data_IF_985258869638
#
_entry.id   IF_985258869638
#
_cell.length_a   1.000
_cell.length_b   1.000
_cell.length_c   1.000
_cell.angle_alpha   90.00
_cell.angle_beta   90.00
_cell.angle_gamma   90.00
#
_symmetry.space_group_name_H-M   'P 1'
#
loop_
_entity.id
_entity.type
_entity.pdbx_description
1 polymer ?
#
# COMPACT_ATOMS: atom_id res chain seq x y z
N UNK A 1 -10.91 20.38 -14.08
CA UNK A 1 -9.84 19.51 -14.40
C UNK A 1 -9.87 17.81 -14.05
N UNK A 2 -9.39 17.37 -15.44
CA UNK A 2 -9.27 16.14 -15.89
C UNK A 2 -8.94 15.12 -14.29
N UNK A 3 -9.19 14.28 -13.70
CA UNK A 3 -9.38 13.73 -12.83
C UNK A 3 -8.32 12.05 -13.44
N UNK A 4 -7.16 12.65 -13.47
CA UNK A 4 -6.16 11.76 -14.32
C UNK A 4 -6.13 10.30 -13.46
N UNK A 5 -6.60 9.53 -12.87
CA UNK A 5 -6.41 8.33 -11.83
C UNK A 5 -4.63 8.33 -11.98
N UNK A 6 -4.45 8.34 -10.82
CA UNK A 6 -3.15 8.05 -10.82
C UNK A 6 -2.57 6.44 -11.03
N UNK A 7 -1.84 5.93 -11.83
CA UNK A 7 -1.62 4.99 -12.45
C UNK A 7 -0.96 4.06 -11.28
N UNK A 8 -1.25 2.54 -10.56
CA UNK A 8 -0.32 2.04 -9.78
C UNK A 8 0.48 1.46 -10.89
N UNK A 9 1.63 1.34 -9.57
CA UNK A 9 3.01 0.20 -10.60
C UNK A 9 2.98 -0.67 -9.73
N UNK A 10 2.68 -1.62 -9.74
CA UNK A 10 3.34 -3.17 -9.07
C UNK A 10 4.66 -3.30 -9.09
N UNK A 11 5.39 -2.90 -8.20
CA UNK A 11 6.55 -3.34 -7.34
C UNK A 11 6.69 -4.14 -6.32
N UNK A 12 7.06 -5.30 -6.44
CA UNK A 12 7.00 -6.35 -5.46
C UNK A 12 6.63 -6.66 -4.52
N UNK A 13 5.27 -6.70 -5.40
CA UNK A 13 3.65 -7.33 -4.81
C UNK A 13 2.84 -6.51 -4.14
N UNK A 14 3.50 -4.87 -4.18
CA UNK A 14 2.71 -3.28 -3.59
C UNK A 14 2.25 -2.38 -4.36
N UNK A 15 1.24 -2.07 -4.43
CA UNK A 15 0.76 -1.15 -5.15
C UNK A 15 1.04 0.38 -5.19
N UNK A 16 2.35 0.66 -5.92
CA UNK A 16 2.91 1.39 -5.60
C UNK A 16 1.87 2.73 -6.74
N UNK A 17 2.03 3.89 -5.88
CA UNK A 17 0.74 5.01 -6.07
C UNK A 17 1.83 5.98 -7.29
N UNK A 18 1.68 6.24 -8.71
CA UNK A 18 2.51 6.67 -9.11
C UNK A 18 2.54 8.43 -9.49
N UNK A 19 2.72 9.28 -8.72
CA UNK A 19 1.89 10.75 -8.04
C UNK A 19 3.61 11.84 -7.84
N UNK A 20 3.00 12.79 -8.39
CA UNK A 20 3.93 13.98 -7.76
C UNK A 20 3.62 13.82 -6.17
N UNK A 21 4.71 15.10 -5.50
CA UNK A 21 4.33 15.16 -4.50
C UNK A 21 3.17 16.44 -4.26
N UNK A 22 2.79 16.90 -5.46
CA UNK A 22 1.88 17.77 -5.20
C UNK A 22 0.58 17.23 -5.54
N UNK A 23 0.59 16.43 -6.37
CA UNK A 23 -0.84 15.29 -6.56
C UNK A 23 -0.85 14.26 -5.11
N UNK A 24 0.24 13.55 -4.39
CA UNK A 24 0.15 13.20 -3.00
C UNK A 24 -0.91 14.32 -2.26
N UNK A 25 -0.57 15.50 -1.89
CA UNK A 25 -0.98 16.34 -1.25
C UNK A 25 -2.55 16.37 -1.54
N UNK A 26 -2.90 17.16 -2.76
CA UNK A 26 -4.29 16.95 -3.78
C UNK A 26 -5.06 15.83 -2.96
N UNK A 27 -4.58 14.43 -3.12
CA UNK A 27 -5.37 13.13 -3.00
C UNK A 27 -5.62 13.35 -1.08
N UNK A 28 -5.03 14.13 -0.37
CA UNK A 28 -4.65 13.90 1.03
C UNK A 28 -6.20 14.96 1.28
N UNK A 29 -6.04 15.86 0.37
CA UNK A 29 -7.14 17.16 0.38
C UNK A 29 -8.82 16.16 0.13
N UNK A 30 -8.31 15.74 -0.90
CA UNK A 30 -9.86 14.53 -1.90
C UNK A 30 -10.13 13.73 -0.39
N UNK A 31 -9.27 13.04 0.27
CA UNK A 31 -9.81 12.17 1.32
C UNK A 31 -10.01 12.60 2.25
N UNK A 32 -9.69 14.12 2.75
CA UNK A 32 -10.49 14.80 3.83
C UNK A 32 -11.69 14.91 3.62
N UNK A 33 -12.06 14.84 2.28
CA UNK A 33 -13.47 15.70 1.54
C UNK A 33 -14.29 14.56 1.99
N UNK A 34 -13.90 13.13 1.64
CA UNK A 34 -14.35 11.80 1.48
C UNK A 34 -15.35 11.38 2.55
N UNK A 35 -14.83 12.04 3.84
CA UNK A 35 -15.63 11.52 5.06
C UNK A 35 -15.49 10.20 5.45
N UNK A 36 -14.38 9.78 4.79
CA UNK A 36 -14.12 8.13 5.08
C UNK A 36 -12.41 7.80 5.95
N UNK A 37 -12.44 7.01 6.74
CA UNK A 37 -10.94 6.94 6.69
C UNK A 37 -10.31 6.54 5.93
N UNK A 38 -8.83 7.11 5.47
CA UNK A 38 -7.92 7.14 4.30
C UNK A 38 -6.39 6.50 5.24
N UNK A 39 -6.23 5.15 4.56
CA UNK A 39 -4.39 4.73 4.80
C UNK A 39 -3.66 5.33 4.47
N UNK A 40 -2.51 5.71 4.05
CA UNK A 40 -1.16 6.31 3.77
C UNK A 40 -0.41 4.99 3.67
N UNK A 41 0.61 4.45 2.88
CA UNK A 41 1.69 4.04 3.42
C UNK A 41 2.74 4.86 2.53
N UNK A 42 4.00 5.03 3.23
CA UNK A 42 5.00 5.43 2.55
C UNK A 42 6.35 4.47 2.71
N UNK A 43 6.05 3.28 1.24
CA UNK A 43 6.78 1.99 1.04
C UNK A 43 7.95 2.40 0.70
N UNK A 44 9.10 2.16 1.33
CA UNK A 44 10.58 2.02 0.98
C UNK A 44 11.02 -0.02 0.83
N UNK A 45 11.95 -0.37 0.30
CA UNK A 45 12.35 -1.62 0.14
C UNK A 45 12.25 -2.34 1.62
N UNK A 46 12.16 -2.03 2.43
CA UNK A 46 12.16 -2.40 4.00
C UNK A 46 10.75 -3.37 3.77
N UNK A 47 9.63 -2.10 3.25
CA UNK A 47 8.81 -2.93 3.37
C UNK A 47 8.14 -3.94 2.53
N UNK A 48 8.73 -3.33 1.05
CA UNK A 48 8.97 -4.82 0.25
C UNK A 48 9.32 -6.12 0.83
N UNK A 49 10.60 -6.14 1.22
CA UNK A 49 11.13 -7.07 2.16
C UNK A 49 10.18 -7.80 2.90
N UNK A 50 9.54 -6.95 3.82
CA UNK A 50 8.75 -7.56 4.64
C UNK A 50 7.54 -8.04 4.50
N UNK A 51 6.61 -7.17 3.36
CA UNK A 51 5.47 -7.79 2.27
C UNK A 51 5.78 -9.04 2.06
N UNK A 52 6.70 -9.66 1.51
CA UNK A 52 7.10 -11.05 1.34
C UNK A 52 7.58 -11.47 1.71
N UNK A 53 7.58 -11.86 3.01
CA UNK A 53 7.36 -12.97 4.12
C UNK A 53 6.31 -12.60 5.13
N UNK A 54 5.39 -11.98 4.74
CA UNK A 54 4.12 -11.24 5.80
C UNK A 54 3.07 -11.21 4.70
N UNK A 55 2.16 -12.12 4.33
CA UNK A 55 0.73 -11.87 3.67
C UNK A 55 -0.36 -10.73 4.25
N UNK A 56 -0.06 -10.92 5.70
CA UNK A 56 -0.96 -10.21 6.58
C UNK A 56 -0.78 -8.99 5.90
N UNK A 57 0.88 -8.35 6.22
CA UNK A 57 1.55 -7.45 6.13
C UNK A 57 1.08 -6.73 4.81
N UNK A 58 1.57 -7.71 3.81
CA UNK A 58 1.29 -7.61 2.38
C UNK A 58 -0.49 -6.80 1.88
N UNK A 59 -1.20 -7.46 2.45
CA UNK A 59 -2.44 -7.42 2.09
C UNK A 59 -2.95 -5.99 2.88
N UNK A 60 -2.09 -5.34 4.08
CA UNK A 60 -2.41 -4.31 4.98
C UNK A 60 -1.75 -3.12 4.28
N UNK A 61 -1.07 -3.58 3.20
CA UNK A 61 -0.45 -2.18 2.84
C UNK A 61 -0.91 -2.00 1.48
N UNK A 62 -1.67 -3.85 0.50
CA UNK A 62 -2.27 -3.34 -0.54
C UNK A 62 -3.69 -2.63 -0.06
N UNK A 63 -4.21 -2.73 1.29
CA UNK A 63 -5.93 -2.26 1.24
C UNK A 63 -5.11 -0.63 1.75
N UNK A 64 -4.13 -0.08 1.68
CA UNK A 64 -4.00 1.73 1.79
C UNK A 64 -4.76 2.46 0.38
N UNK A 65 -5.14 3.04 1.12
CA UNK A 65 -5.38 4.11 -0.32
C UNK A 65 -4.90 5.36 -1.37
N UNK A 66 -2.97 4.90 -0.53
CA UNK A 66 -1.99 5.50 -1.29
C UNK A 66 -1.07 4.70 -0.94
N UNK A 67 0.05 4.67 -1.14
CA UNK A 67 1.15 3.57 -1.41
C UNK A 67 2.51 4.56 -1.84
N UNK A 68 2.80 6.10 -1.25
CA UNK A 68 4.28 6.49 -1.89
C UNK A 68 5.97 5.93 -2.01
N UNK A 69 6.38 6.12 -2.98
CA UNK A 69 7.46 5.59 -2.86
C UNK A 69 8.70 6.32 -2.23
N UNK A 70 9.20 5.79 -0.93
CA UNK A 70 9.98 6.16 -0.29
C UNK A 70 11.17 5.67 -0.62
N UNK A 71 12.34 6.17 -0.90
CA UNK A 71 13.54 5.88 -1.33
C UNK A 71 14.15 5.56 -2.36
N UNK A 72 15.18 5.61 -2.65
CA UNK A 72 15.77 5.50 -3.69
C UNK A 72 15.74 4.35 -4.51
N UNK A 73 15.96 3.57 -3.50
CA UNK A 73 16.07 1.78 -4.23
C UNK A 73 14.28 1.13 -5.00
N UNK A 74 13.78 2.21 -4.88
CA UNK A 74 12.06 2.07 -5.32
C UNK A 74 11.74 2.43 -6.39
N UNK A 75 12.31 3.81 -6.64
CA UNK A 75 12.98 4.33 -7.99
C UNK A 75 13.60 3.78 -8.75
N UNK A 76 14.26 3.42 -8.41
CA UNK A 76 15.44 2.31 -9.09
C UNK A 76 14.89 0.63 -9.94
N UNK A 77 14.12 0.05 -8.89
CA UNK A 77 13.14 -0.91 -9.47
C UNK A 77 12.07 -0.31 -10.28
N UNK A 78 11.78 0.53 -10.45
CA UNK A 78 10.46 0.76 -11.59
C UNK A 78 11.03 1.25 -12.69
N UNK A 79 12.35 1.81 -12.44
CA UNK A 79 12.64 1.99 -13.86
C UNK A 79 13.42 0.92 -14.61
N UNK A 80 13.84 0.00 -13.66
CA UNK A 80 14.30 -1.21 -14.48
C UNK A 80 13.39 -2.50 -14.80
N UNK A 81 11.97 -2.25 -14.18
CA UNK A 81 11.13 -2.65 -14.52
C UNK A 81 10.10 -1.98 -15.96
N UNK A 82 10.77 -1.12 -16.41
CA UNK A 82 10.07 -0.01 -17.77
C UNK A 82 8.97 0.73 -16.89
N UNK A 83 9.24 0.98 -15.86
CA UNK A 83 7.74 1.85 -15.42
C UNK A 83 8.53 2.31 -14.46
N UNK A 84 8.95 3.82 -14.90
CA UNK A 84 8.92 4.88 -14.13
C UNK A 84 8.55 5.58 -13.53
N UNK A 85 8.89 5.81 -12.12
CA UNK A 85 8.23 6.58 -11.00
C UNK A 85 7.90 8.12 -11.73
N UNK A 86 6.99 8.54 -11.38
CA UNK A 86 7.07 10.36 -11.56
C UNK A 86 8.17 11.11 -10.12
N UNK A 87 8.25 10.40 -9.55
CA UNK A 87 8.71 11.35 -8.11
C UNK A 87 8.76 10.46 -6.77
N UNK A 88 9.66 10.80 -6.48
CA UNK A 88 10.14 10.32 -4.96
C UNK A 88 9.31 10.88 -3.92
N UNK A 89 8.09 10.39 -3.26
CA UNK A 89 7.28 11.06 -2.06
C UNK A 89 8.08 10.48 -0.87
N UNK A 90 8.88 11.27 0.18
CA UNK A 90 9.19 10.50 1.18
C UNK A 90 8.36 10.92 2.22
N UNK A 91 8.03 10.41 3.57
CA UNK A 91 7.06 10.69 4.98
C UNK A 91 7.55 12.45 5.36
N UNK A 92 9.19 12.05 5.24
CA UNK A 92 10.10 13.46 5.95
C UNK A 92 9.28 14.64 4.97
N UNK A 93 9.32 14.78 3.66
CA UNK A 93 9.10 15.68 2.67
C UNK A 93 7.78 15.79 2.80
N UNK A 94 6.87 15.22 2.57
CA UNK A 94 5.31 15.26 2.63
C UNK A 94 4.76 16.06 3.72
N UNK A 95 5.24 15.88 5.13
CA UNK A 95 5.14 16.56 6.38
C UNK A 95 4.61 18.06 6.76
N UNK A 96 6.27 18.24 5.61
CA UNK A 96 6.17 19.85 5.56
C UNK A 96 4.78 20.68 4.76
N UNK A 97 4.65 19.37 3.59
CA UNK A 97 3.48 20.35 2.25
C UNK A 97 2.44 20.08 3.01
N UNK A 98 2.41 18.59 3.76
CA UNK A 98 1.15 18.80 5.30
C UNK A 98 0.91 20.12 5.84
N UNK A 99 2.13 20.82 6.47
CA UNK A 99 1.99 21.83 7.28
C UNK A 99 1.44 23.04 7.03
N UNK A 100 1.82 22.85 5.26
CA UNK A 100 1.58 24.08 4.56
C UNK A 100 -0.15 23.58 4.07
N UNK A 101 -0.42 22.70 3.94
CA UNK A 101 -1.84 22.77 3.79
C UNK A 101 -2.46 22.97 5.59
N UNK A 102 -1.97 22.42 6.08
CA UNK A 102 -3.04 22.87 7.39
C UNK A 102 -3.20 24.18 7.38
N UNK A 103 -2.33 25.10 7.70
CA UNK A 103 -2.12 26.42 7.50
C UNK A 103 -3.07 26.63 6.64
N UNK A 104 -3.05 26.45 5.28
CA UNK A 104 -3.85 27.34 4.46
C UNK A 104 -5.72 27.08 4.68
N UNK A 105 -6.03 25.38 4.81
CA UNK A 105 -7.01 25.13 5.20
C UNK A 105 -7.54 24.66 6.19
N UNK A 106 -6.56 24.92 7.75
CA UNK A 106 -7.22 24.91 9.19
C UNK A 106 -7.66 23.45 9.54
N UNK A 107 -6.55 22.12 8.67
CA UNK A 107 -7.23 21.05 8.94
C UNK A 107 -6.11 21.08 10.27
N UNK A 108 -6.31 20.09 11.59
CA UNK A 108 -5.95 19.97 12.37
C UNK A 108 -4.77 18.66 12.42
N UNK A 109 -3.57 18.51 12.53
CA UNK A 109 -2.98 17.34 12.27
C UNK A 109 -2.22 16.79 14.18
N UNK A 110 -2.37 15.34 14.31
CA UNK A 110 -2.24 14.74 15.30
C UNK A 110 -0.80 13.85 14.70
N UNK A 111 0.36 14.02 16.12
CA UNK A 111 1.26 13.39 16.24
C UNK A 111 1.00 11.89 17.34
N UNK A 112 1.29 10.73 16.56
CA UNK A 112 1.25 9.59 17.16
C UNK A 112 2.63 8.58 17.38
N UNK A 113 2.80 8.53 18.56
CA UNK A 113 4.26 7.69 18.76
C UNK A 113 5.37 8.88 18.50
N UNK A 114 6.55 7.89 18.36
CA UNK A 114 8.03 8.69 18.83
C UNK A 114 8.08 8.87 19.91
N UNK A 115 9.59 9.04 19.86
CA UNK A 115 10.00 10.02 21.61
C UNK A 115 9.00 11.36 21.93
N UNK A 116 8.51 11.21 23.17
CA UNK A 116 7.69 13.03 23.30
C UNK A 116 8.81 13.89 23.27
N UNK A 117 10.34 14.10 23.31
CA UNK A 117 10.87 14.69 23.11
C UNK A 117 10.85 15.25 21.62
N UNK A 118 11.01 14.13 20.26
CA UNK A 118 11.21 14.14 19.05
C UNK A 118 9.94 14.64 18.57
N UNK A 119 8.63 14.21 19.19
CA UNK A 119 7.36 14.85 18.47
C UNK A 119 7.24 15.96 19.12
N UNK A 120 7.42 16.54 20.26
CA UNK A 120 7.71 17.84 20.63
C UNK A 120 8.19 19.02 19.81
N UNK A 121 9.48 18.66 19.58
CA UNK A 121 10.01 19.26 18.97
C UNK A 121 9.84 19.64 17.24
N UNK A 122 9.71 18.64 17.06
CA UNK A 122 9.26 18.47 15.63
C UNK A 122 8.18 19.42 15.44
N UNK A 123 6.61 19.43 16.26
CA UNK A 123 5.84 19.82 16.66
C UNK A 123 5.89 21.88 15.91
N UNK A 124 6.96 22.02 17.25
CA UNK A 124 7.86 23.34 17.28
C UNK A 124 8.39 23.64 16.27
N UNK A 125 9.02 22.54 15.49
CA UNK A 125 9.45 22.93 14.51
C UNK A 125 8.49 23.72 13.42
N UNK A 126 7.98 22.64 12.82
CA UNK A 126 7.22 23.07 12.18
C UNK A 126 5.78 24.20 12.17
N UNK A 127 5.60 24.39 13.51
CA UNK A 127 4.94 25.95 13.73
C UNK A 127 5.57 27.28 13.41
N UNK A 128 7.11 26.84 13.73
CA UNK A 128 8.26 28.03 13.34
C UNK A 128 8.37 28.03 11.83
N UNK A 129 8.15 27.13 11.14
CA UNK A 129 8.64 27.29 9.52
C UNK A 129 7.33 27.26 9.08
N UNK A 130 6.20 26.92 9.66
CA UNK A 130 5.30 27.15 8.72
C UNK A 130 3.74 27.39 9.44
N UNK A 131 4.35 29.20 10.07
CA UNK A 131 3.00 29.64 10.62
C UNK A 131 1.32 28.74 10.44
N UNK A 132 0.85 29.45 11.05
CA UNK A 132 -0.95 28.75 11.33
C UNK A 132 -0.70 27.47 10.95
N UNK A 133 0.24 26.11 11.00
CA UNK A 133 -0.24 25.53 11.18
C UNK A 133 -0.76 24.72 12.44
N UNK A 134 -2.16 23.94 12.28
CA UNK A 134 -2.37 23.65 13.46
C UNK A 134 -2.11 21.99 14.47
N UNK A 135 -1.60 21.80 14.85
CA UNK A 135 -0.74 20.82 15.66
C UNK A 135 -2.11 20.70 17.36
N UNK A 136 -3.23 19.96 16.61
CA UNK A 136 -4.40 19.96 17.59
C UNK A 136 -4.20 18.90 18.85
N UNK A 137 -2.86 18.18 18.80
CA UNK A 137 -2.55 16.86 20.12
C UNK A 137 -1.76 16.69 19.26
N UNK A 138 -0.78 15.68 20.53
CA UNK A 138 0.59 14.57 20.39
C UNK A 138 0.06 13.39 21.55
N UNK A 139 0.35 12.25 20.85
CA UNK A 139 1.02 11.44 21.79
C UNK A 139 1.69 10.31 21.74
N UNK A 140 2.39 10.47 22.31
CA UNK A 140 3.54 9.02 22.65
C UNK A 140 3.43 7.98 23.44
N UNK A 141 2.79 6.87 23.26
CA UNK A 141 2.17 6.17 24.01
C UNK A 141 3.88 5.11 24.16
N UNK A 142 3.51 4.14 25.19
CA UNK A 142 4.72 3.60 26.04
C UNK A 142 5.55 2.67 24.83
N UNK A 143 7.08 2.41 24.66
CA UNK A 143 7.75 1.42 23.42
C UNK A 143 7.24 -0.23 24.01
N UNK A 144 6.10 -0.39 23.40
CA UNK A 144 5.90 -1.60 23.82
C UNK A 144 5.47 -2.91 22.63
N UNK A 145 5.18 -4.20 22.35
CA UNK A 145 4.39 -4.39 21.55
C UNK A 145 3.59 -4.45 20.65
N UNK A 146 2.70 -4.34 19.77
CA UNK A 146 1.64 -4.14 19.05
C UNK A 146 0.20 -4.72 19.90
N UNK A 147 0.37 -5.97 20.16
CA UNK A 147 -0.87 -6.70 21.26
C UNK A 147 -0.69 -6.24 22.45
N UNK A 148 0.12 -5.38 23.27
CA UNK A 148 0.21 -4.88 24.50
C UNK A 148 -0.24 -3.28 24.70
N UNK A 149 -0.20 -2.49 23.37
CA UNK A 149 -0.61 -0.92 23.34
C UNK A 149 -2.22 -0.97 23.97
N UNK A 150 -2.42 -0.03 24.52
CA UNK A 150 -4.06 0.62 24.82
C UNK A 150 -4.13 1.06 24.32
N UNK A 151 -4.89 0.45 22.92
CA UNK A 151 -5.60 0.95 22.04
C UNK A 151 -6.91 2.06 22.23
N UNK A 152 -7.37 1.77 23.67
CA UNK A 152 -8.38 2.65 24.29
C UNK A 152 -7.90 4.14 24.41
N UNK A 153 -6.84 3.65 24.88
CA UNK A 153 -5.96 5.10 25.30
C UNK A 153 -5.94 6.28 24.52
N UNK A 154 -5.50 5.31 23.51
CA UNK A 154 -4.79 6.27 22.01
C UNK A 154 -5.80 6.49 21.14
N UNK A 155 -6.93 6.05 21.19
CA UNK A 155 -8.07 6.13 20.18
C UNK A 155 -8.68 7.20 21.25
N UNK A 156 -8.67 7.40 22.41
CA UNK A 156 -9.66 8.56 23.26
C UNK A 156 -8.79 9.94 22.88
N UNK A 157 -7.36 9.50 23.26
CA UNK A 157 -6.60 10.93 22.91
C UNK A 157 -6.76 11.62 21.24
N UNK A 158 -7.10 10.88 20.37
CA UNK A 158 -7.05 10.67 18.85
C UNK A 158 -8.49 11.66 18.75
N UNK A 159 -9.33 10.76 19.67
CA UNK A 159 -11.02 11.46 18.80
C UNK A 159 -11.32 12.89 20.09
N UNK A 160 -10.22 13.00 21.27
CA UNK A 160 -10.52 14.38 21.85
C UNK A 160 -10.03 15.34 21.08
N UNK A 161 -8.91 15.36 19.98
CA UNK A 161 -8.10 16.16 19.39
C UNK A 161 -8.97 16.56 17.95
N UNK A 162 -9.79 15.34 17.56
CA UNK A 162 -10.48 15.87 16.55
C UNK A 162 -9.30 16.03 14.74
N UNK A 163 -8.68 15.77 15.01
CA UNK A 163 -7.47 15.66 13.85
C UNK A 163 -8.29 15.45 12.69
N UNK A 164 -7.94 16.07 11.41
CA UNK A 164 -8.31 15.93 9.95
C UNK A 164 -6.99 14.90 9.80
N UNK A 165 -5.62 14.71 9.87
CA UNK A 165 -4.73 13.96 9.43
C UNK A 165 -3.69 13.32 10.75
N UNK A 166 -3.69 12.18 10.84
CA UNK A 166 -2.95 11.24 11.27
C UNK A 166 -1.73 11.00 11.18
N UNK A 167 -0.35 11.46 11.93
CA UNK A 167 0.63 11.12 11.32
C UNK A 167 1.08 10.14 12.69
N UNK A 168 1.27 8.90 12.41
CA UNK A 168 1.75 7.35 13.03
C UNK A 168 3.52 7.23 12.94
N UNK A 169 4.19 7.74 13.84
CA UNK A 169 5.60 7.05 14.06
C UNK A 169 5.88 6.06 14.99
N UNK A 170 5.41 4.67 14.44
CA UNK A 170 5.82 3.15 15.53
C UNK A 170 6.68 2.69 14.75
N UNK A 171 6.97 2.80 13.53
CA UNK A 171 7.76 2.24 12.65
C UNK A 171 7.11 0.95 11.62
N UNK A 172 7.71 0.68 10.44
CA UNK A 172 7.22 -0.58 9.51
C UNK A 172 7.70 -1.50 10.43
N UNK A 173 6.84 -2.69 10.60
CA UNK A 173 5.50 -2.29 9.93
C UNK A 173 4.75 -2.26 11.07
N UNK A 174 4.51 -2.49 12.30
CA UNK A 174 3.82 -1.85 13.07
C UNK A 174 2.77 -0.52 13.32
N UNK A 175 3.08 0.53 12.54
CA UNK A 175 2.55 1.40 12.19
C UNK A 175 0.95 1.03 10.78
N UNK A 176 1.48 0.28 10.40
CA UNK A 176 0.69 -0.07 9.09
C UNK A 176 -0.54 -0.75 9.59
N UNK A 177 0.21 -1.57 10.61
CA UNK A 177 -0.84 -2.89 10.99
C UNK A 177 -1.49 -2.01 12.16
N UNK A 178 -0.93 -1.13 12.38
CA UNK A 178 -1.79 -0.59 14.30
C UNK A 178 -2.77 0.64 13.27
N UNK A 179 -2.73 1.27 12.24
CA UNK A 179 -4.03 1.58 11.66
C UNK A 179 -4.72 1.30 11.02
N UNK A 180 -4.13 0.05 10.30
CA UNK A 180 -5.13 -0.99 9.48
C UNK A 180 -6.17 -1.57 10.52
N UNK A 181 -5.44 -2.04 12.06
CA UNK A 181 -6.31 -2.60 12.98
C UNK A 181 -7.92 -1.95 13.12
N UNK A 182 -7.39 -0.44 13.18
CA UNK A 182 -7.81 0.55 13.74
C UNK A 182 -8.61 1.26 13.24
N UNK A 183 -8.75 1.19 12.03
CA UNK A 183 -9.03 1.67 10.83
C UNK A 183 -10.98 2.14 10.85
N UNK A 184 -11.91 1.02 11.10
CA UNK A 184 -13.02 1.44 11.53
C UNK A 184 -13.25 2.05 12.89
N UNK A 185 -12.61 1.96 13.53
CA UNK A 185 -12.56 3.01 14.80
C UNK A 185 -12.21 4.64 14.96
N UNK A 186 -11.22 4.52 14.08
CA UNK A 186 -10.83 5.91 13.56
C UNK A 186 -11.62 7.04 13.41
N UNK A 187 -11.87 7.78 13.99
CA UNK A 187 -12.70 8.89 13.45
C UNK A 187 -11.92 9.92 12.40
N UNK A 188 -10.58 9.37 11.95
CA UNK A 188 -9.75 10.86 11.68
C UNK A 188 -9.87 10.21 9.79
N UNK A 189 -9.96 11.13 9.12
CA UNK A 189 -10.07 10.83 7.58
C UNK A 189 -8.68 10.48 6.78
N UNK A 190 -7.14 10.72 7.66
CA UNK A 190 -6.54 10.54 6.87
C UNK A 190 -5.15 10.06 8.02
N UNK A 191 -4.96 8.45 8.24
CA UNK A 191 -3.56 8.21 8.84
C UNK A 191 -2.56 7.79 7.91
N UNK A 192 -1.33 8.41 8.08
CA UNK A 192 -0.28 8.15 7.27
C UNK A 192 0.43 7.49 8.27
N UNK A 193 1.55 6.34 7.89
CA UNK A 193 2.61 6.22 8.87
C UNK A 193 4.09 6.36 8.42
N UNK A 194 4.68 7.12 8.60
CA UNK A 194 5.72 8.22 8.81
C UNK A 194 7.13 8.01 9.23
N UNK A 195 7.00 6.36 10.06
CA UNK A 195 8.22 6.21 10.44
C UNK A 195 9.04 7.38 11.43
N UNK A 196 10.28 7.42 11.24
CA UNK A 196 11.07 7.97 11.65
C UNK A 196 10.83 9.38 11.46
N UNK A 197 10.23 10.12 10.94
CA UNK A 197 10.33 11.20 10.28
C UNK A 197 10.61 12.50 11.08
N UNK A 198 9.78 12.41 12.57
CA UNK A 198 9.92 13.23 13.54
C UNK A 198 11.68 13.68 14.22
N UNK A 199 12.01 12.05 14.06
CA UNK A 199 13.66 12.41 15.10
C UNK A 199 14.04 13.19 13.46
N UNK A 200 13.77 13.26 11.85
CA UNK A 200 14.74 13.94 11.45
C UNK A 200 13.87 15.28 11.06
N UNK A 201 13.08 15.66 11.33
CA UNK A 201 12.05 17.06 11.41
C UNK A 201 12.74 18.18 12.54
N UNK A 202 12.74 17.06 14.13
CA UNK A 202 13.39 17.50 15.48
C UNK A 202 15.04 17.97 15.05
N UNK A 203 15.71 17.55 13.66
CA UNK A 203 17.07 17.39 13.97
C UNK A 203 17.93 16.62 14.70
N UNK A 204 17.40 15.82 15.56
CA UNK A 204 17.84 14.55 16.23
C UNK A 204 18.58 13.56 15.21
N UNK A 205 18.18 13.53 13.90
CA UNK A 205 18.71 12.32 12.71
C UNK A 205 19.27 14.19 11.70
N UNK A 206 20.70 13.99 11.19
CA UNK A 206 20.84 15.09 10.38
C UNK A 206 20.10 14.31 9.26
N UNK A 207 19.78 15.59 8.63
CA UNK A 207 19.27 15.31 6.72
C UNK A 207 20.37 15.51 6.29
N UNK A 208 20.80 14.40 4.64
CA UNK A 208 21.67 14.65 3.80
C UNK A 208 21.53 15.89 3.27
N UNK A 209 22.58 16.56 2.82
CA UNK A 209 22.73 17.78 2.20
C UNK A 209 21.97 17.35 0.75
N UNK A 210 21.84 18.96 0.11
CA UNK A 210 20.36 18.47 -0.83
C UNK A 210 21.11 18.02 -2.33
N UNK A 211 22.66 18.24 -2.09
CA UNK A 211 23.12 17.26 -2.86
C UNK A 211 23.33 15.94 -3.51
N UNK A 212 23.47 15.56 -1.81
CA UNK A 212 23.18 14.12 -2.00
C UNK A 212 21.68 13.28 -1.73
N UNK A 213 20.55 14.09 -1.59
CA UNK A 213 19.68 13.88 -1.83
C UNK A 213 19.22 13.99 -3.43
N UNK A 214 19.80 14.69 -4.31
CA UNK A 214 19.50 14.94 -5.41
C UNK A 214 19.91 14.04 -6.38
N UNK A 215 21.39 13.36 -5.89
CA UNK A 215 22.11 11.83 -6.27
C UNK A 215 21.36 10.78 -5.86
N UNK A 216 20.27 10.87 -5.00
CA UNK A 216 19.80 9.43 -4.72
C UNK A 216 20.90 9.04 -3.88
N UNK A 217 21.72 9.55 -3.09
CA UNK A 217 22.65 8.48 -2.28
C UNK A 217 22.34 8.99 -0.61
N UNK A 218 20.99 9.08 -0.57
CA UNK A 218 20.61 9.90 1.19
C UNK A 218 20.52 8.57 1.96
N UNK A 219 20.35 7.50 1.48
CA UNK A 219 20.49 5.88 1.99
C UNK A 219 22.10 5.70 2.17
N UNK A 220 22.58 5.98 1.58
CA UNK A 220 24.78 5.96 1.86
C UNK A 220 24.27 6.96 3.19
N UNK A 221 24.09 7.96 3.02
CA UNK A 221 24.66 9.07 4.09
C UNK A 221 24.25 8.60 5.53
N UNK A 222 23.08 7.66 5.69
CA UNK A 222 22.29 7.40 6.94
C UNK A 222 22.62 6.45 6.88
N UNK A 223 23.36 5.68 6.18
CA UNK A 223 23.95 4.06 6.54
C UNK A 223 25.57 4.73 7.65
N UNK A 224 26.12 5.88 7.20
CA UNK A 224 27.50 6.52 7.73
C UNK A 224 26.74 7.02 8.82
N UNK A 225 25.76 7.17 9.13
CA UNK A 225 25.46 7.80 10.57
C UNK A 225 25.20 6.74 11.60
N UNK A 226 24.59 5.72 11.08
CA UNK A 226 23.80 4.41 12.01
C UNK A 226 24.45 3.08 11.50
N UNK A 227 25.61 3.06 11.45
CA UNK A 227 25.97 1.55 10.29
C UNK A 227 25.73 0.20 10.98
N UNK A 228 25.82 0.61 12.84
CA UNK A 228 25.33 -0.68 13.19
C UNK A 228 24.14 -1.38 13.18
N UNK A 229 22.95 -0.33 13.14
CA UNK A 229 21.58 -0.43 13.04
C UNK A 229 21.28 -0.57 11.09
N UNK A 230 21.68 0.26 10.17
CA UNK A 230 21.17 0.01 8.58
C UNK A 230 22.34 -1.31 7.94
N UNK A 231 23.26 -1.25 8.36
CA UNK A 231 24.30 -2.09 7.67
C UNK A 231 23.59 -3.37 7.52
N UNK A 232 23.01 -4.54 8.68
CA UNK A 232 22.51 -5.34 8.24
C UNK A 232 20.72 -5.36 7.80
N UNK A 233 20.05 -4.29 8.13
CA UNK A 233 19.22 -4.01 6.90
C UNK A 233 19.14 -3.81 5.99
N UNK A 234 20.17 -3.17 5.66
CA UNK A 234 20.82 -2.85 3.80
C UNK A 234 21.06 -4.35 2.93
N UNK A 235 21.88 -4.83 3.65
CA UNK A 235 22.35 -5.99 3.53
C UNK A 235 21.72 -6.73 3.23
N UNK A 236 20.07 -7.03 3.90
CA UNK A 236 19.12 -8.25 3.55
C UNK A 236 18.40 -7.55 2.38
N UNK A 237 17.90 -6.56 3.20
CA UNK A 237 17.13 -5.62 1.46
C UNK A 237 17.86 -5.58 0.12
N UNK A 238 18.96 -5.68 0.07
CA UNK A 238 19.73 -6.00 -1.49
C UNK A 238 19.89 -7.31 -1.62
N UNK A 239 19.92 -7.93 -0.62
CA UNK A 239 19.80 -9.87 -0.90
C UNK A 239 18.50 -10.12 -1.44
N UNK A 240 17.32 -9.61 -1.06
CA UNK A 240 15.87 -9.71 -1.37
C UNK A 240 15.90 -8.54 -3.15
N UNK A 241 16.12 -7.84 -2.83
CA UNK A 241 16.33 -7.27 -4.21
C UNK A 241 16.94 -7.83 -5.36
N UNK A 242 18.38 -8.82 -4.89
CA UNK A 242 18.48 -9.53 -6.03
C UNK A 242 17.83 -10.79 -6.34
N UNK A 243 17.21 -11.45 -5.56
CA UNK A 243 16.39 -12.46 -5.66
C UNK A 243 15.04 -12.40 -6.54
N UNK A 244 14.69 -10.97 -5.97
CA UNK A 244 13.28 -11.21 -6.99
C UNK A 244 13.49 -9.45 -7.71
N UNK A 245 14.63 -8.99 -8.33
CA UNK A 245 14.12 -8.00 -9.30
C UNK A 245 14.96 -9.10 -10.76
N UNK A 246 15.55 -10.15 -11.09
CA UNK A 246 15.83 -10.39 -12.18
C UNK A 246 14.73 -11.20 -12.44
N UNK A 247 13.44 -12.17 -11.91
CA UNK A 247 12.18 -12.64 -12.21
C UNK A 247 11.38 -11.90 -12.77
N UNK A 248 11.16 -10.40 -11.51
CA UNK A 248 10.32 -9.27 -12.34
C UNK A 248 10.56 -8.39 -14.05
N UNK A 249 12.03 -8.25 -14.13
CA UNK A 249 12.57 -7.86 -15.38
C UNK A 249 12.76 -9.01 -16.17
N UNK A 250 12.65 -10.23 -15.92
CA UNK A 250 12.44 -10.75 -17.20
C UNK A 250 11.07 -11.16 -17.87
N UNK A 251 10.29 -10.99 -16.74
CA UNK A 251 8.63 -11.09 -16.82
C UNK A 251 8.20 -9.71 -17.41
N UNK A 252 8.79 -8.66 -17.45
CA UNK A 252 8.42 -7.60 -17.96
C UNK A 252 9.00 -7.33 -19.22
N UNK A 253 10.50 -8.33 -19.67
CA UNK A 253 10.83 -8.22 -20.90
C UNK A 253 10.92 -8.91 -21.90
N UNK A 254 10.56 -9.89 -21.66
CA UNK A 254 10.34 -11.25 -22.15
C UNK A 254 8.98 -11.35 -23.19
N UNK A 255 8.15 -10.36 -22.86
CA UNK A 255 6.29 -10.03 -23.53
C UNK A 255 6.11 -8.82 -24.58
N UNK A 256 6.78 -9.68 -25.85
CA UNK A 256 6.56 -8.46 -26.89
C UNK A 256 4.97 -7.72 -26.63
N UNK A 257 5.25 -6.31 -27.01
CA UNK A 257 3.76 -5.39 -27.39
C UNK A 257 3.23 -5.93 -28.29
N UNK A 258 1.83 -6.45 -28.05
CA UNK A 258 0.89 -6.57 -29.29
C UNK A 258 0.29 -5.33 -29.38
N UNK A 259 -0.10 -4.76 -30.53
CA UNK A 259 -0.53 -3.55 -30.86
C UNK A 259 -1.92 -3.40 -30.53
N UNK A 260 -2.89 -4.37 -30.49
CA UNK A 260 -4.28 -4.92 -30.34
C UNK A 260 -4.90 -4.40 -29.38
N UNK A 261 -5.97 -3.14 -29.35
CA UNK A 261 -6.67 -2.62 -28.17
C UNK A 261 -7.52 -3.59 -27.94
N UNK A 262 -7.73 -4.27 -27.32
CA UNK A 262 -8.28 -5.74 -26.73
C UNK A 262 -9.57 -5.08 -25.84
N UNK A 263 -10.63 -5.75 -25.78
CA UNK A 263 -11.93 -5.37 -24.75
C UNK A 263 -12.01 -5.97 -23.85
N UNK A 264 -12.27 -5.40 -22.70
CA UNK A 264 -12.54 -6.35 -21.61
C UNK A 264 -13.84 -6.88 -21.89
N UNK A 265 -14.45 -7.87 -21.27
CA UNK A 265 -15.91 -8.21 -21.87
C UNK A 265 -16.49 -7.86 -20.36
N UNK A 266 -17.68 -7.52 -20.04
CA UNK A 266 -19.04 -7.59 -18.94
C UNK A 266 -19.78 -7.85 -19.03
N UNK A 267 -20.54 -8.84 -17.83
CA UNK A 267 -21.49 -9.57 -17.86
C UNK A 267 -21.84 -9.66 -16.42
N UNK A 268 -22.95 -9.73 -16.23
CA UNK A 268 -23.33 -9.99 -15.01
C UNK A 268 -23.89 -11.58 -14.41
N UNK A 269 -23.85 -12.71 -13.82
CA UNK A 269 -24.29 -13.70 -14.04
C UNK A 269 -24.34 -14.27 -12.22
N UNK A 270 -26.05 -14.48 -11.75
CA UNK A 270 -26.21 -14.80 -10.49
C UNK A 270 -26.00 -13.71 -9.58
N UNK A 271 -26.03 -12.20 -9.80
CA UNK A 271 -25.72 -11.10 -9.00
C UNK A 271 -23.83 -10.98 -8.99
N UNK A 272 -23.23 -11.88 -9.99
CA UNK A 272 -21.73 -11.05 -9.55
C UNK A 272 -21.72 -10.67 -10.89
N UNK A 273 -20.64 -9.56 -10.76
CA UNK A 273 -20.25 -9.03 -12.23
C UNK A 273 -18.90 -9.71 -12.69
N UNK A 274 -18.94 -9.76 -13.79
CA UNK A 274 -17.84 -10.74 -14.40
C UNK A 274 -17.34 -9.49 -15.40
N UNK A 275 -15.51 -9.55 -14.91
CA UNK A 275 -14.95 -8.99 -16.81
C UNK A 275 -13.89 -9.97 -17.07
N UNK A 276 -14.51 -10.46 -18.44
CA UNK A 276 -13.73 -11.12 -19.18
C UNK A 276 -12.33 -10.38 -19.24
N UNK A 277 -11.10 -10.67 -18.80
CA UNK A 277 -9.66 -10.14 -19.19
C UNK A 277 -9.80 -10.44 -20.87
N UNK A 278 -9.02 -10.15 -21.97
CA UNK A 278 -8.35 -10.32 -22.94
C UNK A 278 -7.03 -11.28 -22.77
N UNK A 279 -6.77 -11.34 -24.24
CA UNK A 279 -5.22 -12.63 -24.31
C UNK A 279 -4.17 -12.02 -23.54
N UNK A 280 -4.06 -10.44 -23.76
CA UNK A 280 -2.80 -9.99 -22.97
C UNK A 280 -3.41 -8.79 -22.15
N UNK A 281 -3.13 -8.95 -20.73
CA UNK A 281 -3.90 -7.77 -19.65
C UNK A 281 -2.37 -6.68 -19.31
N UNK A 282 -3.26 -5.86 -20.06
CA UNK A 282 -2.21 -4.42 -19.99
C UNK A 282 -2.82 -3.01 -19.49
N UNK A 283 -1.55 -2.36 -19.10
CA UNK A 283 -2.29 -0.99 -18.44
C UNK A 283 -3.45 -0.36 -19.41
N UNK A 284 -3.32 -0.39 -20.57
CA UNK A 284 -4.40 0.35 -21.30
C UNK A 284 -5.57 -0.10 -20.80
N UNK A 285 -6.20 -0.95 -20.49
CA UNK A 285 -7.22 -1.46 -19.76
C UNK A 285 -7.83 -1.40 -18.48
N UNK A 286 -6.80 -0.72 -17.90
CA UNK A 286 -6.57 -0.45 -16.44
C UNK A 286 -8.12 0.59 -16.00
N UNK A 287 -8.46 1.21 -16.71
CA UNK A 287 -9.21 2.12 -16.48
C UNK A 287 -10.73 1.60 -16.54
N UNK A 288 -11.03 0.53 -17.52
CA UNK A 288 -11.55 -0.12 -17.96
C UNK A 288 -12.25 -1.20 -16.48
N UNK A 289 -10.96 -1.99 -16.05
CA UNK A 289 -10.86 -2.26 -15.03
C UNK A 289 -11.67 -2.08 -13.57
N UNK A 290 -11.16 -1.31 -13.48
CA UNK A 290 -11.33 0.58 -12.53
C UNK A 290 -12.96 0.61 -12.37
N UNK A 291 -13.07 1.22 -13.85
CA UNK A 291 -14.59 1.28 -13.75
C UNK A 291 -15.37 0.04 -13.07
N UNK A 292 -15.63 -1.23 -13.92
CA UNK A 292 -15.86 -2.43 -13.43
C UNK A 292 -15.71 -2.83 -11.90
N UNK A 293 -14.76 -2.77 -11.32
CA UNK A 293 -14.99 -2.56 -9.92
C UNK A 293 -15.29 -1.35 -9.25
N UNK A 294 -15.51 -0.35 -9.58
CA UNK A 294 -16.36 1.00 -8.90
C UNK A 294 -17.96 0.87 -8.93
N UNK A 295 -18.31 0.01 -10.50
CA UNK A 295 -19.73 -0.16 -10.43
C UNK A 295 -19.78 -1.27 -9.51
N UNK A 296 -19.23 -2.28 -9.70
CA UNK A 296 -19.65 -3.99 -8.74
C UNK A 296 -19.28 -3.56 -7.29
N UNK A 297 -18.76 -2.48 -6.87
CA UNK A 297 -18.49 -1.84 -5.37
C UNK A 297 -20.31 -1.31 -5.23
N UNK A 298 -20.70 -0.16 -5.99
CA UNK A 298 -21.87 0.51 -5.85
C UNK A 298 -22.76 -0.33 -5.78
N UNK A 299 -22.92 -1.26 -6.56
CA UNK A 299 -23.99 -2.58 -6.65
C UNK A 299 -24.04 -3.10 -5.95
N UNK A 300 -23.15 -3.42 -4.49
CA UNK A 300 -22.43 -4.61 -3.38
C UNK A 300 -22.55 -5.81 -4.06
N UNK A 301 -21.89 -6.02 -5.58
CA UNK A 301 -21.84 -6.89 -6.04
C UNK A 301 -20.27 -7.46 -6.30
N UNK A 302 -20.26 -8.99 -5.72
CA UNK A 302 -18.54 -9.52 -6.33
C UNK A 302 -18.12 -9.12 -7.68
N UNK A 303 -16.62 -9.05 -7.50
CA UNK A 303 -15.96 -9.01 -8.92
C UNK A 303 -15.48 -10.30 -9.31
N UNK A 304 -15.67 -10.63 -10.17
CA UNK A 304 -14.77 -11.80 -10.80
C UNK A 304 -14.22 -11.65 -12.18
N UNK A 305 -12.92 -11.70 -12.05
CA UNK A 305 -11.93 -11.35 -13.01
C UNK A 305 -11.45 -12.56 -14.02
N UNK A 306 -12.25 -12.94 -15.05
CA UNK A 306 -11.91 -14.13 -15.85
C UNK A 306 -10.52 -13.89 -16.72
N UNK A 307 -9.71 -14.46 -16.37
CA UNK A 307 -7.98 -14.92 -17.05
C UNK A 307 -8.49 -15.82 -18.20
N UNK A 308 -9.03 -16.76 -18.46
CA UNK A 308 -9.51 -17.71 -18.95
C UNK A 308 -8.65 -17.39 -20.57
N UNK A 309 -9.06 -16.52 -21.31
CA UNK A 309 -8.48 -16.05 -22.32
C UNK A 309 -6.67 -15.40 -22.01
N UNK A 310 -6.48 -15.30 -21.27
CA UNK A 310 -5.36 -14.23 -20.77
C UNK A 310 -4.27 -15.54 -20.80
N UNK A 311 -3.15 -14.68 -21.87
CA UNK A 311 -1.87 -15.60 -21.98
C UNK A 311 -1.32 -14.77 -21.36
N UNK A 312 -1.25 -13.58 -21.03
CA UNK A 312 0.01 -12.63 -20.77
C UNK A 312 -0.66 -11.74 -19.41
N UNK A 313 0.12 -11.22 -18.36
CA UNK A 313 -0.14 -10.06 -17.87
C UNK A 313 1.35 -9.07 -17.78
N UNK A 314 1.02 -8.06 -18.37
CA UNK A 314 2.29 -6.61 -18.41
C UNK A 314 1.98 -6.15 -16.94
N UNK A 315 3.46 -5.37 -16.86
CA UNK A 315 3.52 -4.74 -15.35
C UNK A 315 2.84 -4.11 -14.87
N UNK A 316 1.81 -3.64 -16.13
CA UNK A 316 0.88 -2.46 -16.02
C UNK A 316 -0.73 -3.13 -15.30
N UNK A 317 -0.67 -4.41 -16.27
CA UNK A 317 -1.90 -4.82 -16.16
C UNK A 317 -1.83 -5.68 -14.63
N UNK A 318 -0.75 -5.95 -13.81
CA UNK A 318 -0.77 -6.10 -12.47
C UNK A 318 -0.64 -5.23 -12.02
N UNK A 319 -0.86 -4.01 -12.12
CA UNK A 319 -1.37 -2.96 -11.14
C UNK A 319 -2.52 -3.00 -11.30
N UNK A 320 -3.18 -3.09 -12.62
CA UNK A 320 -4.83 -2.98 -12.30
C UNK A 320 -5.37 -3.91 -11.54
N UNK A 321 -5.25 -5.15 -11.56
CA UNK A 321 -5.40 -6.21 -11.01
C UNK A 321 -6.04 -5.83 -9.21
N UNK A 322 -4.53 -5.17 -9.01
CA UNK A 322 -4.49 -4.65 -7.70
C UNK A 322 -5.65 -3.34 -7.05
N UNK A 323 -5.57 -2.29 -8.46
CA UNK A 323 -6.26 -1.15 -8.35
C UNK A 323 -7.97 -1.59 -8.00
N UNK A 324 -8.07 -2.92 -8.75
CA UNK A 324 -9.32 -3.57 -9.03
C UNK A 324 -9.69 -3.96 -7.40
N UNK A 325 -8.58 -4.68 -7.00
CA UNK A 325 -8.95 -4.93 -5.38
C UNK A 325 -9.68 -3.97 -5.09
N UNK A 326 -8.46 -3.06 -4.47
CA UNK A 326 -8.05 -2.05 -3.65
C UNK A 326 -10.15 -1.61 -4.26
N UNK A 327 -10.49 -1.20 -4.98
CA UNK A 327 -11.55 -0.30 -4.89
C UNK A 327 -12.94 -1.23 -4.53
N UNK A 328 -12.38 -2.94 -4.55
CA UNK A 328 -13.55 -3.78 -4.08
C UNK A 328 -13.80 -3.90 -2.53
N UNK A 329 -12.13 -3.91 -2.20
CA UNK A 329 -12.01 -4.25 -0.68
C UNK A 329 -12.33 -2.73 0.51
N UNK A 330 -11.88 -1.33 -0.49
CA UNK A 330 -12.89 -0.45 0.44
C UNK A 330 -13.97 0.00 0.56
N UNK A 331 -15.04 -0.75 -0.35
CA UNK A 331 -16.33 -1.15 -0.47
C UNK A 331 -16.62 -2.50 0.84
N UNK A 332 -15.85 -3.45 0.99
CA UNK A 332 -16.13 -4.38 2.15
C UNK A 332 -16.16 -5.71 1.15
N UNK A 333 -15.63 -5.64 -0.35
CA UNK A 333 -16.20 -6.90 -1.23
C UNK A 333 -15.22 -7.25 -1.40
N UNK A 334 -14.91 -8.52 -2.08
CA UNK A 334 -13.65 -9.37 -2.33
C UNK A 334 -13.48 -9.44 -3.91
N UNK A 335 -12.71 -9.98 -4.48
CA UNK A 335 -12.22 -10.12 -5.86
C UNK A 335 -11.90 -11.51 -6.33
N UNK A 336 -12.58 -12.11 -6.94
CA UNK A 336 -11.68 -13.26 -7.51
C UNK A 336 -11.55 -13.52 -8.99
N UNK A 337 -9.89 -14.26 -9.17
CA UNK A 337 -9.67 -14.52 -10.30
C UNK A 337 -9.52 -15.80 -10.63
N UNK A 338 -10.29 -16.18 -12.03
CA UNK A 338 -10.95 -17.40 -12.39
C UNK A 338 -10.21 -17.82 -13.55
N UNK A 339 -9.91 -19.15 -13.78
CA UNK A 339 -9.27 -19.82 -15.23
C UNK A 339 -7.83 -19.39 -15.30
N UNK A 340 -7.04 -19.31 -14.83
CA UNK A 340 -5.73 -19.08 -14.96
C UNK A 340 -5.29 -19.86 -15.84
N UNK A 341 -4.16 -20.23 -16.72
CA UNK A 341 -2.98 -20.49 -17.01
C UNK A 341 -2.37 -20.68 -16.26
N UNK A 342 -1.41 -21.82 -16.44
CA UNK A 342 0.01 -21.51 -15.14
C UNK A 342 0.81 -20.76 -15.58
N UNK A 343 0.93 -20.25 -16.81
CA UNK A 343 1.67 -18.90 -17.17
C UNK A 343 1.67 -17.71 -16.32
N UNK A 344 0.46 -17.60 -16.53
CA UNK A 344 -0.18 -16.39 -15.54
C UNK A 344 -0.57 -16.66 -14.41
N UNK A 345 -0.38 -18.13 -13.57
CA UNK A 345 -0.42 -18.32 -12.66
C UNK A 345 0.85 -18.06 -11.69
N UNK A 346 2.14 -18.45 -12.83
CA UNK A 346 3.32 -18.03 -12.20
C UNK A 346 3.50 -16.63 -12.43
N UNK A 347 3.27 -15.94 -12.87
CA UNK A 347 3.49 -14.10 -13.09
C UNK A 347 2.93 -13.48 -11.35
N UNK A 348 1.94 -13.82 -11.22
CA UNK A 348 1.02 -13.78 -10.09
C UNK A 348 1.90 -14.36 -8.80
N UNK A 349 2.56 -15.43 -8.76
CA UNK A 349 3.66 -16.01 -8.21
C UNK A 349 4.53 -15.31 -7.39
N UNK A 350 5.29 -14.90 -8.67
CA UNK A 350 6.59 -13.83 -8.95
C UNK A 350 6.91 -13.01 -8.22
N UNK A 351 5.33 -12.21 -8.47
CA UNK A 351 4.82 -11.12 -8.08
C UNK A 351 4.49 -10.62 -7.14
N UNK A 352 4.55 -11.68 -6.27
CA UNK A 352 3.80 -12.07 -4.98
C UNK A 352 2.41 -11.67 -5.00
N UNK A 353 2.03 -11.80 -5.73
CA UNK A 353 0.56 -11.19 -5.68
C UNK A 353 -0.49 -12.61 -5.42
N UNK A 354 -0.17 -13.19 -6.01
CA UNK A 354 -1.31 -14.95 -6.26
C UNK A 354 -2.35 -14.88 -4.66
N UNK A 355 -1.86 -14.63 -3.58
CA UNK A 355 -2.50 -14.48 -2.01
C UNK A 355 -2.94 -13.57 -1.45
N UNK A 356 -3.08 -12.76 -2.80
CA UNK A 356 -4.26 -11.27 -2.38
C UNK A 356 -5.73 -11.50 -3.07
N UNK A 357 -5.57 -12.43 -4.01
CA UNK A 357 -7.18 -12.58 -4.23
C UNK A 357 -7.46 -13.99 -4.04
N UNK A 358 -8.86 -13.93 -4.41
CA UNK A 358 -9.36 -15.11 -4.06
C UNK A 358 -9.43 -16.06 -5.74
N UNK A 359 -8.90 -17.70 -5.43
CA UNK A 359 -8.80 -17.99 -6.88
C UNK A 359 -9.59 -19.00 -7.00
N UNK A 360 -10.49 -19.48 -8.20
CA UNK A 360 -11.17 -20.52 -8.67
C UNK A 360 -10.96 -20.93 -10.31
N UNK A 361 -10.72 -21.97 -10.31
CA UNK A 361 -10.44 -23.21 -11.12
C UNK A 361 -10.91 -22.62 -12.55
N UNK A 362 -11.95 -22.25 -12.39
CA UNK A 362 -12.70 -21.85 -13.57
C UNK A 362 -13.69 -20.64 -13.34
N UNK A 363 -14.15 -20.21 -14.40
CA UNK A 363 -15.44 -18.84 -13.89
C UNK A 363 -16.82 -19.69 -13.36
N UNK A 364 -17.29 -20.48 -13.74
CA UNK A 364 -18.51 -21.28 -13.42
C UNK A 364 -18.19 -22.06 -11.98
N UNK A 365 -16.85 -21.96 -11.17
CA UNK A 365 -16.38 -22.12 -9.65
C UNK A 365 -16.42 -20.93 -9.37
N UNK A 366 -15.87 -19.65 -9.68
CA UNK A 366 -15.79 -19.10 -8.93
C UNK A 366 -17.63 -17.99 -8.87
N UNK A 367 -18.46 -17.65 -9.94
CA UNK A 367 -19.33 -17.31 -10.25
C UNK A 367 -20.15 -18.09 -8.78
N UNK A 368 -20.23 -19.35 -8.53
CA UNK A 368 -20.34 -20.18 -7.49
C UNK A 368 -20.66 -19.51 -6.06
N UNK A 369 -18.53 -19.68 -6.12
CA UNK A 369 -18.02 -19.12 -4.89
C UNK A 369 -19.07 -18.24 -4.43
N UNK A 370 -18.41 -16.67 -5.55
CA UNK A 370 -18.92 -15.88 -5.25
C UNK A 370 -20.28 -15.18 -4.82
N UNK A 371 -21.46 -15.89 -5.66
CA UNK A 371 -22.84 -16.08 -4.87
C UNK A 371 -23.26 -16.39 -4.02
N UNK A 372 -22.26 -17.15 -3.20
CA UNK A 372 -22.63 -17.75 -1.61
C UNK A 372 -21.78 -17.09 -0.95
N UNK A 373 -21.25 -15.98 -1.09
CA UNK A 373 -20.97 -14.50 0.29
C UNK A 373 -19.65 -15.95 1.08
N UNK A 374 -18.75 -16.24 0.60
CA UNK A 374 -18.02 -17.01 1.41
C UNK A 374 -17.34 -15.89 2.00
N UNK A 375 -16.93 -16.31 3.65
CA UNK A 375 -16.10 -15.18 4.04
C UNK A 375 -14.65 -15.59 3.96
N UNK A 376 -13.38 -14.71 4.37
CA UNK A 376 -12.10 -14.77 4.28
C UNK A 376 -11.81 -16.41 5.01
N UNK A 377 -12.24 -16.60 5.81
CA UNK A 377 -11.99 -17.51 7.02
C UNK A 377 -12.42 -18.76 6.46
N UNK A 378 -13.33 -19.19 5.26
CA UNK A 378 -13.49 -20.41 4.38
C UNK A 378 -12.51 -20.31 3.51
N UNK A 379 -12.00 -19.43 2.86
CA UNK A 379 -10.87 -19.17 2.09
C UNK A 379 -9.53 -19.35 2.42
N UNK A 380 -9.09 -19.48 3.74
CA UNK A 380 -8.08 -19.86 4.43
C UNK A 380 -7.51 -21.31 4.35
N UNK A 381 -8.74 -21.92 4.96
CA UNK A 381 -9.27 -23.20 5.17
C UNK A 381 -9.22 -23.95 3.70
N UNK A 382 -9.48 -23.65 2.41
CA UNK A 382 -9.33 -23.90 1.20
C UNK A 382 -7.69 -23.96 0.93
N UNK A 383 -6.89 -23.17 1.22
CA UNK A 383 -5.63 -22.83 0.81
C UNK A 383 -4.58 -23.58 1.34
N UNK A 384 -5.05 -23.79 2.37
CA UNK A 384 -4.55 -24.99 3.44
C UNK A 384 -4.79 -26.58 2.86
N UNK A 385 -5.70 -26.76 2.58
CA UNK A 385 -6.09 -28.03 2.37
C UNK A 385 -5.26 -28.65 0.73
N UNK A 386 -4.97 -27.80 -0.19
CA UNK A 386 -4.16 -27.52 -1.68
C UNK A 386 -2.80 -27.81 -1.32
N UNK A 387 -1.81 -27.78 -0.38
CA UNK A 387 -0.98 -28.60 0.40
C UNK A 387 -0.02 -27.14 -0.47
N UNK A 388 -0.29 -25.85 0.00
CA UNK A 388 0.92 -24.61 -0.01
C UNK A 388 1.25 -25.01 1.46
N UNK A 389 2.20 -25.44 1.43
CA UNK A 389 3.57 -25.70 2.46
C UNK A 389 3.63 -23.82 3.39
N UNK A 390 2.84 -23.45 3.92
CA UNK A 390 3.06 -22.35 5.40
C UNK A 390 4.61 -22.74 5.56
N UNK A 391 5.44 -21.55 5.39
CA UNK A 391 6.71 -21.46 6.27
C UNK A 391 6.37 -22.03 7.33
N UNK A 392 7.09 -22.80 7.91
CA UNK A 392 7.01 -23.43 9.48
C UNK A 392 7.74 -22.33 9.98
N UNK A 393 7.00 -21.71 11.41
CA UNK A 393 7.38 -20.89 12.21
C UNK A 393 7.02 -19.87 12.40
N UNK A 394 5.27 -19.86 13.10
CA UNK A 394 4.47 -18.74 13.92
C UNK A 394 3.67 -19.61 14.64
N UNK A 395 4.11 -20.06 15.78
CA UNK A 395 3.07 -20.71 17.19
C UNK A 395 2.08 -19.49 17.25
N UNK A 396 1.16 -19.96 16.67
CA UNK A 396 -0.37 -19.69 17.74
C UNK A 396 -0.48 -20.07 18.69
N UNK A 397 -0.06 -19.51 19.69
CA UNK A 397 -0.52 -20.07 21.01
C UNK A 397 -2.09 -19.94 21.52
N UNK A 398 -2.89 -20.80 21.84
CA UNK A 398 -4.03 -20.87 22.06
C UNK A 398 -4.87 -19.64 22.50
N UNK A 399 -5.69 -18.87 21.60
CA UNK A 399 -6.64 -18.24 22.67
C UNK A 399 -7.44 -18.67 23.60
N UNK A 400 -7.50 -18.80 25.10
CA UNK A 400 -8.43 -18.70 25.75
C UNK A 400 -9.40 -17.57 25.59
N UNK A 401 -10.87 -18.11 25.76
CA UNK A 401 -11.78 -17.20 25.97
C UNK A 401 -11.64 -15.73 26.67
#
# INVERSE_FOLDING_TARGET
MSNKAAKTVALFGLPITNVTMAEAVARVEENIASGRTHQIATANLDFARNSLKDVYLQRVICDCSMVLPDGAPMIWAAKLFGKPLQERVTGVDLIPELAKLSALRGYGIFFLGASEASSRKAAQVLERDYPGTHIVGRYSPPLQALHEMDDVEILRQIDLAKPHILLVAFGNPKQEIWIHRNRKRLKVPVAIGIGGAFDMIAGNLKRAPAWIQKLQLEWLYRLLQEPSRLLPRYAYDAAALIRHLPLGVAVSRLQPHSPLAEKIGVTVLGGVRVATAPETLSGDLCSLLTTEATAAAKEHQMLVIDLSATARIEADGLGCLLEARRTMMAAGLQVWLAGMSNPVKRVLQFSAMLDLFLLAPSLADAVRLASVGQSEVEWKAQMVDKGTRTPAGVHAGPVKV
#
